data_IF_931426036406
#
_entry.id   IF_931426036406
#
_cell.length_a   1.000
_cell.length_b   1.000
_cell.length_c   1.000
_cell.angle_alpha   90.00
_cell.angle_beta   90.00
_cell.angle_gamma   90.00
#
_symmetry.space_group_name_H-M   'P 1'
#
loop_
_entity.id
_entity.type
_entity.pdbx_description
1 polymer ?
#
# COMPACT_ATOMS: atom_id res chain seq x y z
N UNK A 1 -6.99 -8.29 -28.70
CA UNK A 1 -8.48 -7.92 -28.12
C UNK A 1 -8.02 -8.08 -26.67
N UNK A 2 -8.64 -7.25 -25.90
CA UNK A 2 -8.46 -7.05 -24.25
C UNK A 2 -9.11 -8.08 -23.42
N UNK A 3 -8.48 -8.31 -22.23
CA UNK A 3 -8.77 -9.24 -21.88
C UNK A 3 -10.01 -8.44 -20.79
N UNK A 4 -9.91 -7.31 -20.60
CA UNK A 4 -11.40 -6.51 -19.95
C UNK A 4 -12.26 -6.05 -21.42
N UNK A 5 -13.74 -6.62 -21.17
CA UNK A 5 -14.36 -6.49 -21.55
C UNK A 5 -15.58 -5.02 -21.65
N UNK A 6 -15.00 -4.56 -20.39
CA UNK A 6 -15.84 -3.46 -19.76
C UNK A 6 -15.24 -2.47 -18.76
N UNK A 7 -15.19 -1.70 -18.11
CA UNK A 7 -14.97 -0.85 -17.28
C UNK A 7 -14.17 -1.82 -15.82
N UNK A 8 -12.87 -1.51 -15.36
CA UNK A 8 -12.74 -2.58 -14.11
C UNK A 8 -13.42 -2.85 -13.27
N UNK A 9 -14.57 -1.13 -12.87
CA UNK A 9 -14.84 -1.20 -11.84
C UNK A 9 -16.37 -1.89 -11.96
N UNK A 10 -16.65 -2.00 -13.12
CA UNK A 10 -18.25 -2.89 -13.20
C UNK A 10 -18.24 -4.63 -13.28
N UNK A 11 -16.60 -5.23 -12.83
CA UNK A 11 -16.69 -6.29 -12.54
C UNK A 11 -17.15 -6.66 -11.23
N UNK A 12 -17.86 -7.88 -10.88
CA UNK A 12 -18.44 -7.61 -9.59
C UNK A 12 -18.00 -8.40 -8.53
N UNK A 13 -16.61 -9.03 -8.99
CA UNK A 13 -15.47 -9.26 -8.21
C UNK A 13 -14.59 -8.45 -7.58
N UNK A 14 -14.30 -7.05 -8.52
CA UNK A 14 -13.90 -5.80 -8.29
C UNK A 14 -14.62 -4.63 -7.38
N UNK A 15 -16.10 -4.92 -7.60
CA UNK A 15 -17.01 -4.04 -6.71
C UNK A 15 -16.76 -4.85 -5.41
N UNK A 16 -16.62 -5.91 -4.97
CA UNK A 16 -16.05 -6.39 -3.72
C UNK A 16 -15.41 -6.37 -3.24
N UNK A 17 -14.47 -6.33 -4.22
CA UNK A 17 -12.98 -6.03 -3.72
C UNK A 17 -12.87 -4.34 -3.07
N UNK A 18 -13.51 -3.91 -3.87
CA UNK A 18 -12.92 -2.35 -3.56
C UNK A 18 -14.44 -1.63 -2.19
N UNK A 19 -15.44 -2.61 -2.01
CA UNK A 19 -15.82 -2.17 -0.64
C UNK A 19 -15.35 -1.24 0.09
N UNK A 20 -15.20 -0.53 0.89
CA UNK A 20 -15.16 0.07 2.59
C UNK A 20 -13.38 -0.38 2.39
N UNK A 21 -12.70 -0.36 1.38
CA UNK A 21 -11.21 0.85 1.10
C UNK A 21 -10.86 1.78 1.19
N UNK A 22 -9.99 2.21 1.94
CA UNK A 22 -9.39 3.46 1.26
C UNK A 22 -8.91 4.12 0.13
N UNK A 23 -8.96 5.49 -0.47
CA UNK A 23 -8.94 5.72 -1.54
C UNK A 23 -7.55 5.17 -2.28
N UNK A 24 -6.55 5.21 -1.14
CA UNK A 24 -4.68 4.68 -1.95
C UNK A 24 -4.91 3.34 -2.03
N UNK A 25 -5.84 2.50 -1.49
CA UNK A 25 -5.93 1.18 -1.43
C UNK A 25 -6.95 0.52 -2.75
N UNK A 26 -7.91 1.75 -3.03
CA UNK A 26 -8.49 1.77 -4.50
C UNK A 26 -7.64 2.09 -5.45
N UNK A 27 -6.91 2.66 -5.62
CA UNK A 27 -6.09 3.43 -6.63
C UNK A 27 -4.97 2.14 -7.29
N UNK A 28 -4.51 1.33 -5.83
CA UNK A 28 -3.73 0.53 -6.09
C UNK A 28 -4.25 -0.75 -6.63
N UNK A 29 -5.40 -1.44 -6.01
CA UNK A 29 -6.20 -2.44 -7.49
C UNK A 29 -6.89 -1.98 -8.65
N UNK A 30 -7.62 -0.48 -8.78
CA UNK A 30 -7.88 -0.76 -9.91
C UNK A 30 -6.26 -0.38 -10.50
N UNK A 31 -5.30 -0.34 -10.33
CA UNK A 31 -3.62 -0.01 -11.54
C UNK A 31 -3.72 -1.88 -11.56
N UNK A 32 -3.46 -2.37 -10.32
CA UNK A 32 -2.66 -3.62 -10.16
C UNK A 32 -3.70 -4.73 -11.17
N UNK A 33 -4.95 -5.20 -10.81
CA UNK A 33 -5.74 -5.99 -10.78
C UNK A 33 -5.80 -5.73 -12.48
N UNK A 34 -5.64 -5.09 -13.35
CA UNK A 34 -5.77 -5.28 -14.72
C UNK A 34 -4.36 -5.76 -15.06
N UNK A 35 -3.27 -5.29 -14.61
CA UNK A 35 -2.31 -5.81 -15.43
C UNK A 35 -2.30 -7.31 -14.97
N UNK A 36 -2.24 -7.90 -13.54
CA UNK A 36 -3.12 -9.96 -13.38
C UNK A 36 -3.86 -10.16 -14.15
N UNK A 37 -4.88 -9.27 -14.62
CA UNK A 37 -5.71 -9.90 -15.62
C UNK A 37 -5.56 -10.01 -17.23
N UNK A 38 -4.39 -9.12 -17.69
CA UNK A 38 -3.71 -9.20 -18.65
C UNK A 38 -2.75 -10.44 -18.45
N UNK A 39 -2.09 -10.40 -17.50
CA UNK A 39 -0.91 -11.54 -17.46
C UNK A 39 -1.47 -13.19 -17.42
N UNK A 40 -2.52 -13.37 -16.65
CA UNK A 40 -3.22 -14.52 -16.61
C UNK A 40 -4.29 -14.67 -17.93
N UNK A 41 -4.90 -13.83 -19.27
CA UNK A 41 -5.21 -14.28 -19.68
C UNK A 41 -6.63 -13.60 -19.51
N UNK A 42 -7.23 -13.41 -18.18
CA UNK A 42 -8.91 -13.61 -17.78
C UNK A 42 -9.25 -12.24 -17.13
N UNK A 43 -10.42 -12.08 -17.45
CA UNK A 43 -11.11 -11.04 -16.39
C UNK A 43 -11.07 -11.49 -15.08
N UNK A 44 -11.60 -10.49 -14.30
CA UNK A 44 -11.99 -10.38 -12.77
C UNK A 44 -12.97 -11.58 -12.30
N UNK A 45 -14.23 -11.23 -13.17
CA UNK A 45 -15.07 -12.70 -12.36
C UNK A 45 -14.78 -13.92 -12.89
N UNK A 46 -13.86 -14.18 -13.97
CA UNK A 46 -13.61 -14.97 -14.61
C UNK A 46 -12.29 -16.26 -13.84
N UNK A 47 -11.47 -15.11 -13.19
CA UNK A 47 -10.65 -15.77 -12.15
C UNK A 47 -10.98 -15.96 -10.93
N UNK A 48 -12.28 -15.46 -10.53
CA UNK A 48 -12.81 -15.95 -8.98
C UNK A 48 -13.39 -17.16 -9.82
N UNK A 49 -14.61 -16.85 -10.73
CA UNK A 49 -14.95 -18.34 -11.11
C UNK A 49 -14.32 -19.50 -11.17
N UNK A 50 -13.41 -19.66 -11.72
CA UNK A 50 -12.29 -20.63 -12.08
C UNK A 50 -11.87 -20.98 -10.72
N UNK A 51 -11.38 -20.13 -9.98
CA UNK A 51 -11.21 -20.57 -8.35
C UNK A 51 -12.11 -20.97 -7.60
N UNK A 52 -13.15 -20.74 -7.52
CA UNK A 52 -14.35 -21.72 -6.95
C UNK A 52 -14.61 -22.89 -7.20
N UNK A 53 -14.00 -23.24 -8.83
CA UNK A 53 -13.95 -24.26 -8.79
C UNK A 53 -12.86 -25.17 -8.81
N UNK A 54 -11.82 -24.49 -8.39
CA UNK A 54 -10.51 -25.42 -8.60
C UNK A 54 -10.66 -25.70 -7.12
N UNK A 55 -11.56 -25.02 -5.87
CA UNK A 55 -11.51 -25.35 -4.58
C UNK A 55 -11.56 -26.76 -4.38
N UNK A 56 -12.82 -27.19 -5.43
CA UNK A 56 -14.05 -28.34 -5.18
C UNK A 56 -12.98 -29.48 -5.61
N UNK A 57 -11.67 -28.96 -5.98
CA UNK A 57 -10.94 -30.01 -6.83
C UNK A 57 -10.02 -30.75 -5.55
N UNK A 58 -9.67 -32.19 -5.67
CA UNK A 58 -9.18 -33.27 -4.79
C UNK A 58 -7.73 -33.05 -4.72
N UNK A 59 -7.10 -32.32 -6.09
CA UNK A 59 -5.69 -32.33 -6.54
C UNK A 59 -5.36 -31.14 -5.57
N UNK A 60 -4.20 -31.43 -5.10
CA UNK A 60 -3.60 -29.74 -4.58
C UNK A 60 -2.87 -28.99 -6.08
N UNK A 61 -2.52 -29.76 -7.16
CA UNK A 61 -1.88 -29.11 -8.17
C UNK A 61 -2.84 -28.22 -8.71
N UNK A 62 -4.50 -28.79 -8.97
CA UNK A 62 -5.31 -27.84 -9.46
C UNK A 62 -5.68 -26.83 -8.51
N UNK A 63 -6.01 -27.22 -7.46
CA UNK A 63 -6.73 -26.49 -6.20
C UNK A 63 -5.24 -24.89 -6.05
N UNK A 64 -3.92 -25.67 -6.38
CA UNK A 64 -3.06 -24.60 -6.32
C UNK A 64 -2.95 -23.57 -7.77
N UNK A 65 -3.84 -23.69 -8.43
CA UNK A 65 -3.43 -22.68 -9.92
C UNK A 65 -3.12 -21.16 -9.48
N UNK A 66 -3.88 -20.87 -9.07
CA UNK A 66 -3.58 -19.19 -9.07
C UNK A 66 -2.52 -18.83 -7.70
N UNK A 67 -2.37 -19.85 -6.38
CA UNK A 67 -1.11 -19.35 -5.93
C UNK A 67 0.27 -19.56 -7.33
N UNK A 68 0.13 -20.14 -7.68
CA UNK A 68 1.44 -20.53 -8.75
C UNK A 68 1.60 -19.29 -9.60
N UNK A 69 0.28 -19.29 -10.26
CA UNK A 69 0.02 -17.58 -11.26
C UNK A 69 0.40 -16.41 -10.55
N UNK A 70 0.04 -16.38 -8.82
CA UNK A 70 0.47 -15.09 -8.47
C UNK A 70 2.19 -15.16 -8.07
N UNK A 71 2.69 -16.08 -7.84
CA UNK A 71 3.78 -16.11 -7.80
C UNK A 71 4.96 -16.19 -9.30
N UNK A 72 4.29 -16.30 -10.38
CA UNK A 72 5.12 -16.21 -11.62
C UNK A 72 4.62 -14.56 -11.68
N UNK A 73 3.71 -13.76 -11.64
CA UNK A 73 3.27 -12.77 -11.44
C UNK A 73 4.05 -11.80 -10.73
N UNK A 74 4.29 -12.47 -9.65
CA UNK A 74 5.46 -11.54 -8.88
C UNK A 74 6.68 -11.49 -9.70
N UNK A 75 7.29 -12.83 -9.92
CA UNK A 75 8.49 -13.15 -10.67
C UNK A 75 8.58 -12.28 -11.88
N UNK A 76 7.48 -11.91 -12.94
CA UNK A 76 7.54 -11.15 -13.87
C UNK A 76 7.53 -9.91 -13.58
N UNK A 77 6.83 -9.13 -12.91
CA UNK A 77 7.03 -7.85 -11.93
C UNK A 77 8.68 -7.50 -11.22
N UNK A 78 8.78 -8.41 -11.40
CA UNK A 78 10.73 -7.82 -10.69
C UNK A 78 11.48 -7.59 -12.13
N UNK A 79 11.43 -7.93 -12.78
CA UNK A 79 11.93 -7.60 -14.11
C UNK A 79 11.97 -6.18 -14.49
N UNK A 80 10.23 -5.55 -14.32
CA UNK A 80 10.52 -3.84 -14.28
C UNK A 80 10.20 -3.14 -13.44
N UNK A 81 10.28 -3.28 -11.94
CA UNK A 81 10.10 -2.43 -10.57
C UNK A 81 10.88 -3.18 -10.01
N UNK A 82 10.88 -2.49 -8.41
CA UNK A 82 11.88 -2.81 -7.62
C UNK A 82 10.74 -4.05 -6.84
N UNK A 83 11.55 -4.87 -6.32
CA UNK A 83 11.15 -6.11 -5.30
C UNK A 83 9.99 -5.77 -4.62
N UNK A 84 10.41 -4.59 -3.88
CA UNK A 84 9.40 -4.24 -2.85
C UNK A 84 8.09 -3.52 -3.43
N UNK A 85 7.74 -3.64 -5.10
CA UNK A 85 6.61 -2.77 -5.56
C UNK A 85 6.13 -3.94 -6.04
N UNK A 86 6.89 -4.81 -6.49
CA UNK A 86 6.54 -6.30 -7.05
C UNK A 86 5.85 -7.37 -6.16
N UNK A 87 6.51 -6.94 -4.69
CA UNK A 87 6.07 -7.73 -3.59
C UNK A 87 4.56 -7.49 -3.20
N UNK A 88 4.77 -6.44 -2.96
CA UNK A 88 3.59 -5.19 -3.00
C UNK A 88 1.87 -5.77 -3.97
N UNK A 89 2.63 -5.66 -5.16
CA UNK A 89 1.57 -5.91 -5.92
C UNK A 89 0.97 -7.29 -6.09
N UNK A 90 2.08 -8.39 -5.78
CA UNK A 90 1.39 -9.62 -6.00
C UNK A 90 0.88 -9.96 -4.61
N UNK A 91 1.78 -10.06 -3.42
CA UNK A 91 1.16 -10.18 -2.00
C UNK A 91 0.12 -9.52 -1.24
N UNK A 92 0.32 -7.87 -1.58
CA UNK A 92 -0.72 -7.22 -0.85
C UNK A 92 -2.03 -6.95 -1.76
N UNK A 93 -1.86 -7.01 -2.80
CA UNK A 93 -3.24 -6.29 -3.97
C UNK A 93 -3.73 -7.52 -4.43
N UNK A 94 -3.22 -8.32 -4.77
CA UNK A 94 -3.50 -9.34 -6.07
C UNK A 94 -4.20 -10.52 -4.67
N UNK A 95 -3.38 -10.81 -3.89
CA UNK A 95 -3.89 -11.92 -2.46
C UNK A 95 -4.63 -11.49 -2.11
N UNK A 96 -5.50 -9.77 -1.71
CA UNK A 96 -6.14 -9.36 -1.16
C UNK A 96 -7.47 -9.60 -1.70
N UNK A 97 -7.49 -9.09 -3.55
CA UNK A 97 -8.33 -9.16 -4.48
C UNK A 97 -8.96 -10.68 -4.38
N UNK A 98 -8.31 -12.11 -4.52
CA UNK A 98 -9.43 -13.45 -3.66
C UNK A 98 -9.81 -13.12 -2.21
N UNK A 99 -8.90 -12.94 -1.29
CA UNK A 99 -9.67 -12.82 0.08
C UNK A 99 -10.68 -11.99 -0.20
N UNK A 100 -11.19 -11.16 -0.72
CA UNK A 100 -12.22 -10.17 -0.66
C UNK A 100 -13.21 -10.79 -1.48
N UNK A 101 -13.25 -11.49 -1.85
CA UNK A 101 -13.52 -12.47 -2.85
C UNK A 101 -14.17 -14.01 -2.07
N UNK A 102 -13.76 -13.94 -1.11
CA UNK A 102 -13.80 -15.37 -0.32
C UNK A 102 -13.39 -16.71 -0.96
N UNK A 103 -12.45 -16.55 -1.49
CA UNK A 103 -11.74 -17.83 -2.25
C UNK A 103 -10.15 -17.80 -2.09
N UNK A 104 -10.13 -17.21 -0.66
CA UNK A 104 -8.34 -16.66 -0.28
C UNK A 104 -7.17 -17.69 -1.05
N UNK A 105 -6.27 -17.19 -1.01
CA UNK A 105 -4.97 -17.86 -2.16
C UNK A 105 -3.70 -18.65 -0.21
N UNK A 106 -3.33 -19.70 -0.73
CA UNK A 106 -2.52 -20.50 0.70
C UNK A 106 -0.97 -20.37 0.07
N UNK A 107 -0.21 -19.57 0.66
CA UNK A 107 1.09 -19.43 -0.13
C UNK A 107 1.68 -20.23 0.99
N UNK A 108 2.66 -21.36 0.31
CA UNK A 108 3.79 -21.78 1.32
C UNK A 108 5.34 -20.54 1.22
N UNK A 109 5.92 -21.31 2.59
CA UNK A 109 6.94 -20.06 3.06
C UNK A 109 7.98 -20.36 1.53
N UNK A 110 8.13 -19.20 1.77
CA UNK A 110 9.23 -19.19 0.38
C UNK A 110 8.38 -18.84 -0.62
N UNK A 111 7.29 -18.67 -1.01
CA UNK A 111 6.56 -18.54 -2.23
C UNK A 111 6.95 -17.23 -2.78
N UNK A 112 6.47 -16.28 -2.25
CA UNK A 112 6.76 -15.74 -1.98
C UNK A 112 7.81 -14.36 -0.81
N UNK A 113 8.98 -14.04 -1.00
CA UNK A 113 9.78 -13.42 0.03
C UNK A 113 9.54 -11.69 0.05
N UNK A 114 9.18 -11.61 1.15
CA UNK A 114 8.59 -9.91 1.70
C UNK A 114 10.40 -9.86 1.65
N UNK A 115 11.18 -8.51 0.86
CA UNK A 115 12.07 -7.94 0.83
C UNK A 115 12.54 -7.65 1.79
N UNK A 116 13.56 -7.57 2.05
CA UNK A 116 14.57 -6.73 3.45
C UNK A 116 14.68 -5.76 3.22
N UNK A 117 13.67 -4.55 3.86
CA UNK A 117 13.90 -3.41 3.62
C UNK A 117 14.98 -2.88 4.17
N UNK A 118 16.29 -2.64 3.72
CA UNK A 118 17.30 -2.49 4.17
C UNK A 118 16.92 -0.67 4.35
N UNK A 119 16.91 -0.12 5.50
CA UNK A 119 16.68 1.29 5.74
C UNK A 119 17.70 1.95 5.91
N UNK A 120 18.23 2.60 4.64
CA UNK A 120 18.74 3.45 4.25
C UNK A 120 18.14 5.18 4.90
N UNK A 121 18.06 4.58 6.25
CA UNK A 121 17.50 6.23 6.97
C UNK A 121 18.38 7.51 6.97
N UNK A 122 18.62 7.63 5.92
CA UNK A 122 19.44 9.13 5.91
C UNK A 122 18.83 9.70 7.10
N UNK A 123 19.90 10.52 7.92
CA UNK A 123 19.36 11.20 9.26
C UNK A 123 20.13 12.28 9.18
N UNK A 124 19.54 13.73 8.63
CA UNK A 124 19.88 14.62 8.55
C UNK A 124 21.16 15.04 9.93
N UNK A 125 22.02 15.66 9.77
CA UNK A 125 22.77 15.94 10.69
C UNK A 125 21.88 17.44 11.23
N UNK A 126 22.54 18.32 12.74
CA UNK A 126 22.02 19.17 13.05
C UNK A 126 22.40 20.65 12.21
N UNK A 127 23.62 20.35 11.77
CA UNK A 127 24.00 21.24 11.00
C UNK A 127 23.52 21.59 9.56
N UNK A 128 22.72 20.37 8.77
CA UNK A 128 22.19 20.43 7.68
C UNK A 128 20.78 20.76 7.48
N UNK A 129 20.05 19.95 9.02
CA UNK A 129 18.84 20.90 9.37
C UNK A 129 18.86 22.53 9.47
N UNK A 130 19.94 23.01 10.45
CA UNK A 130 19.97 24.52 10.03
C UNK A 130 20.19 24.96 9.02
N UNK A 131 20.80 24.62 7.69
CA UNK A 131 20.99 24.63 6.45
C UNK A 131 19.97 24.72 5.91
N UNK A 132 19.17 23.71 5.72
CA UNK A 132 17.68 23.74 5.39
C UNK A 132 17.01 24.22 6.08
N UNK A 133 16.66 25.02 7.35
CA UNK A 133 15.96 25.97 8.32
C UNK A 133 16.50 27.28 7.29
N UNK A 134 17.48 27.45 7.50
CA UNK A 134 17.85 28.69 7.06
C UNK A 134 17.50 29.32 5.68
N UNK A 135 17.51 28.59 4.37
CA UNK A 135 17.11 28.85 3.25
C UNK A 135 15.62 28.46 3.46
N UNK A 136 14.94 28.06 4.66
CA UNK A 136 13.25 27.45 3.91
C UNK A 136 12.71 28.92 4.49
N UNK A 137 11.14 29.11 3.77
CA UNK A 137 10.91 30.40 3.97
C UNK A 137 9.97 29.92 5.64
N UNK A 138 9.14 30.81 6.28
CA UNK A 138 8.44 31.13 7.07
C UNK A 138 7.71 29.14 7.49
N UNK A 139 6.81 28.95 6.85
CA UNK A 139 6.11 27.72 7.20
C UNK A 139 6.89 26.84 6.66
N UNK A 140 7.62 26.49 5.98
CA UNK A 140 8.11 25.25 5.85
C UNK A 140 9.52 25.34 7.19
N UNK A 141 10.06 25.92 7.55
CA UNK A 141 10.85 26.22 8.60
C UNK A 141 9.92 26.17 9.71
N UNK A 142 8.28 26.39 10.21
CA UNK A 142 7.91 26.13 11.52
C UNK A 142 7.55 24.56 11.24
N UNK A 143 7.80 24.09 9.77
CA UNK A 143 7.22 22.55 9.51
C UNK A 143 8.03 21.53 10.00
N UNK A 144 9.33 21.80 9.58
CA UNK A 144 11.07 21.27 9.82
C UNK A 144 10.78 21.09 11.30
N UNK A 145 10.80 22.60 11.89
CA UNK A 145 10.62 22.56 13.59
C UNK A 145 10.06 21.22 13.58
N UNK A 146 8.71 21.63 14.22
CA UNK A 146 7.46 20.71 14.14
C UNK A 146 8.13 19.45 14.36
N UNK A 147 8.42 18.99 13.07
CA UNK A 147 8.89 17.49 12.70
C UNK A 147 10.02 17.30 13.64
N UNK A 148 11.02 17.72 13.91
CA UNK A 148 12.14 17.71 14.82
C UNK A 148 11.24 17.39 15.90
N UNK A 149 11.18 18.02 16.68
CA UNK A 149 10.87 18.12 18.00
C UNK A 149 9.71 17.24 18.33
N UNK A 150 8.67 16.74 17.57
CA UNK A 150 8.03 15.93 17.74
C UNK A 150 7.89 14.44 17.21
N UNK A 151 8.67 14.72 16.42
CA UNK A 151 9.26 13.35 15.45
C UNK A 151 7.75 12.97 14.75
N UNK A 152 6.97 13.83 14.07
CA UNK A 152 5.57 13.38 13.85
C UNK A 152 6.09 13.22 12.10
N UNK A 153 5.44 12.20 11.63
CA UNK A 153 5.49 11.80 10.01
C UNK A 153 4.76 12.96 9.49
N UNK A 154 5.23 13.71 8.13
CA UNK A 154 5.38 14.03 7.24
C UNK A 154 3.49 14.72 6.96
N UNK A 155 3.15 13.52 6.94
CA UNK A 155 1.47 13.48 6.39
C UNK A 155 0.70 13.67 7.69
N UNK A 156 1.27 13.60 9.43
CA UNK A 156 0.32 13.84 9.99
C UNK A 156 0.57 15.51 10.37
N UNK A 157 2.01 16.29 10.17
CA UNK A 157 2.13 17.47 10.53
C UNK A 157 1.36 18.05 9.33
N UNK A 158 1.24 18.16 8.15
CA UNK A 158 0.55 19.11 7.06
C UNK A 158 -1.08 18.69 7.22
N UNK A 159 -1.26 17.50 8.17
CA UNK A 159 -2.62 17.09 8.75
C UNK A 159 -3.42 17.72 9.92
N UNK A 160 -2.41 18.69 10.14
CA UNK A 160 -2.92 19.26 11.63
C UNK A 160 -3.47 21.17 11.39
N UNK A 161 -4.89 21.23 12.27
CA UNK A 161 -5.40 22.19 12.09
C UNK A 161 -5.98 23.11 13.37
N UNK A 162 -6.23 24.24 13.28
CA UNK A 162 -5.96 25.00 14.81
C UNK A 162 -6.36 24.63 15.97
N UNK A 163 -7.53 23.81 15.76
CA UNK A 163 -7.91 23.25 16.98
C UNK A 163 -7.24 21.99 17.99
N UNK A 164 -6.64 21.53 16.58
CA UNK A 164 -5.31 20.54 17.70
C UNK A 164 -4.59 21.20 18.33
N UNK A 165 -4.13 22.74 18.32
CA UNK A 165 -3.28 23.45 19.02
C UNK A 165 -4.06 23.86 20.12
N UNK A 166 -5.77 24.36 19.85
CA UNK A 166 -6.09 25.23 21.09
C UNK A 166 -6.48 23.95 22.11
N UNK A 167 -7.02 22.80 21.79
CA UNK A 167 -6.84 22.08 22.27
C UNK A 167 -5.66 21.69 23.71
N UNK A 168 -4.57 21.70 23.48
CA UNK A 168 -3.18 21.43 23.54
C UNK A 168 -3.26 22.95 24.76
N UNK A 169 -3.26 23.87 23.87
CA UNK A 169 -2.52 25.09 24.98
C UNK A 169 -4.04 25.27 26.63
N UNK A 170 -4.86 24.53 26.15
CA UNK A 170 -6.07 24.57 27.46
C UNK A 170 -5.72 23.40 27.89
N UNK A 171 -4.52 22.40 28.06
CA UNK A 171 -5.03 21.42 29.10
C UNK A 171 -3.62 21.90 29.96
N UNK A 172 -4.14 21.42 31.32
CA UNK A 172 -3.00 21.91 32.27
C UNK A 172 -1.76 21.32 32.27
N UNK A 173 -1.56 20.37 30.80
CA UNK A 173 -0.60 19.12 30.68
C UNK A 173 0.55 19.93 29.72
N UNK A 174 0.09 21.56 29.40
CA UNK A 174 1.38 21.95 28.53
C UNK A 174 2.26 22.47 29.04
N UNK A 175 3.43 22.34 28.94
CA UNK A 175 4.40 22.61 29.34
C UNK A 175 4.69 24.35 29.18
N UNK A 176 3.65 25.04 30.33
CA UNK A 176 4.08 26.45 30.04
C UNK A 176 5.39 27.52 30.31
N UNK A 177 6.20 26.74 29.70
CA UNK A 177 7.79 26.64 29.90
C UNK A 177 8.39 26.22 28.63
N UNK A 178 8.34 27.01 27.61
CA UNK A 178 8.97 27.06 26.72
C UNK A 178 9.63 28.94 26.41
N UNK A 179 10.37 29.26 27.66
CA UNK A 179 10.75 30.78 27.86
C UNK A 179 12.07 30.67 27.21
N UNK A 180 12.03 30.49 26.06
CA UNK A 180 13.10 30.36 24.98
C UNK A 180 12.25 31.44 23.38
N UNK A 181 11.04 31.61 23.15
CA UNK A 181 10.65 32.15 22.07
C UNK A 181 9.51 33.49 22.46
#
# INVERSE_FOLDING_TARGET
>A
MGVLTKPIREYESMRRALTGLADSTVESYLTVIPAFCQFVGKDPDQIIAERKGQLKSDDEGIARTYERAVVQFYEHQKKHMSESAAYRYAASTVRGFFGRNYVGLKFRRGDMRAPKTEKHDYIPTVGEVKEICDAAGVRDRAMITLALQTGMAPVDLVGLKRPDFERALKSDEFPQSLGWL
#
